data_IF_005097758373
#
_entry.id   IF_005097758373
#
_cell.length_a   1.000
_cell.length_b   1.000
_cell.length_c   1.000
_cell.angle_alpha   90.00
_cell.angle_beta   90.00
_cell.angle_gamma   90.00
#
_symmetry.space_group_name_H-M   'P 1'
#
loop_
_entity.id
_entity.type
_entity.pdbx_description
1 polymer ?
#
# COMPACT_ATOMS: atom_id res chain seq x y z
N UNK A 1 -1.48 -1.81 18.41
CA UNK A 1 -2.68 -2.79 17.24
C UNK A 1 -1.62 -3.70 16.72
N UNK A 2 -0.70 -2.90 16.24
CA UNK A 2 0.78 -3.71 15.55
C UNK A 2 1.24 -4.91 15.57
N UNK A 3 1.76 -5.08 17.18
CA UNK A 3 1.70 -6.33 17.93
C UNK A 3 1.18 -7.39 17.41
N UNK A 4 -0.22 -7.17 17.16
CA UNK A 4 -1.18 -8.51 17.36
C UNK A 4 -0.82 -8.29 15.39
N UNK A 5 -0.97 -7.72 14.67
CA UNK A 5 -1.25 -7.60 13.02
C UNK A 5 -0.24 -8.64 12.65
N UNK A 6 1.33 -8.49 12.86
CA UNK A 6 2.24 -8.99 12.77
C UNK A 6 2.27 -10.64 12.81
N UNK A 7 1.29 -10.89 14.12
CA UNK A 7 1.57 -12.71 14.62
C UNK A 7 0.22 -13.54 13.48
N UNK A 8 -0.53 -12.10 13.38
CA UNK A 8 -1.77 -12.89 12.82
C UNK A 8 -2.18 -12.55 11.13
N UNK A 9 -0.68 -11.81 10.45
CA UNK A 9 -0.48 -11.66 9.04
C UNK A 9 0.88 -11.97 8.60
N UNK A 10 0.80 -13.28 8.47
CA UNK A 10 1.75 -14.60 7.69
C UNK A 10 1.49 -14.59 6.46
N UNK A 11 2.07 -14.82 5.30
CA UNK A 11 1.63 -15.56 4.17
C UNK A 11 2.16 -16.68 4.69
N UNK A 12 0.86 -18.03 4.22
CA UNK A 12 1.12 -19.68 4.28
C UNK A 12 0.99 -19.72 2.92
N UNK A 13 1.63 -20.84 3.05
CA UNK A 13 1.73 -22.07 1.90
C UNK A 13 1.20 -23.51 1.98
N UNK A 14 -0.01 -23.55 1.64
CA UNK A 14 -0.39 -24.81 1.64
C UNK A 14 -0.32 -25.89 0.57
N UNK A 15 1.12 -26.51 0.49
CA UNK A 15 1.62 -27.47 -0.92
C UNK A 15 0.61 -28.20 -1.29
N UNK A 16 -0.15 -29.03 -0.24
CA UNK A 16 -1.25 -30.12 -0.76
C UNK A 16 -2.12 -29.84 -1.85
N UNK A 17 -2.89 -28.16 -1.47
CA UNK A 17 -3.75 -27.89 -2.09
C UNK A 17 -3.63 -26.70 -3.22
N UNK A 18 -1.99 -26.22 -3.13
CA UNK A 18 -1.41 -25.34 -4.14
C UNK A 18 -2.01 -24.41 -3.84
N UNK A 19 -2.32 -23.52 -2.96
CA UNK A 19 -2.83 -22.52 -2.04
C UNK A 19 -1.64 -21.42 -1.36
N UNK A 20 -1.99 -20.02 -1.78
CA UNK A 20 -1.36 -19.33 -0.88
C UNK A 20 -2.43 -18.77 -0.32
N UNK A 21 -2.61 -18.11 0.88
CA UNK A 21 -3.02 -17.14 1.72
C UNK A 21 -1.95 -16.50 2.77
N UNK A 22 -3.33 -14.81 3.00
CA UNK A 22 -2.31 -14.09 4.18
C UNK A 22 -3.00 -14.61 5.10
N UNK A 23 -2.80 -14.47 6.36
CA UNK A 23 -3.70 -14.60 7.54
C UNK A 23 -3.89 -16.44 8.05
N UNK A 24 -4.65 -16.73 8.93
CA UNK A 24 -5.33 -17.82 9.34
C UNK A 24 -6.06 -18.30 8.48
N UNK A 25 -6.06 -19.45 8.11
CA UNK A 25 -7.33 -20.33 7.58
C UNK A 25 -8.42 -20.09 7.52
N UNK A 26 -9.02 -19.59 8.93
CA UNK A 26 -10.25 -19.70 8.88
C UNK A 26 -10.49 -17.82 8.55
N UNK A 27 -9.78 -17.19 8.82
CA UNK A 27 -9.70 -15.54 8.12
C UNK A 27 -8.94 -15.40 6.96
N UNK A 28 -8.63 -16.12 6.22
CA UNK A 28 -7.64 -15.99 4.82
C UNK A 28 -7.99 -15.14 3.74
N UNK A 29 -7.18 -14.26 3.30
CA UNK A 29 -7.31 -13.74 1.94
C UNK A 29 -6.42 -14.53 1.10
N UNK A 30 -7.29 -15.28 0.27
CA UNK A 30 -6.03 -16.03 -0.57
C UNK A 30 -5.59 -14.89 -1.96
N UNK A 31 -4.18 -15.73 -2.35
CA UNK A 31 -3.47 -14.86 -2.65
C UNK A 31 -2.82 -15.51 -3.73
N UNK A 32 -2.45 -15.18 -5.09
CA UNK A 32 -1.89 -15.09 -6.30
C UNK A 32 -0.78 -14.81 -6.30
N UNK A 33 -0.07 -15.58 -6.93
CA UNK A 33 1.59 -15.03 -7.72
C UNK A 33 1.05 -14.74 -8.92
N UNK A 34 1.72 -13.34 -9.15
CA UNK A 34 2.02 -12.65 -10.54
C UNK A 34 3.10 -11.84 -10.78
N UNK A 35 3.54 -12.60 -11.96
CA UNK A 35 4.78 -11.31 -12.49
C UNK A 35 4.37 -9.87 -12.83
N UNK A 36 5.16 -9.16 -12.92
CA UNK A 36 4.91 -7.69 -13.03
C UNK A 36 4.48 -7.75 -14.77
N UNK A 37 5.15 -8.38 -15.63
CA UNK A 37 5.17 -8.13 -17.11
C UNK A 37 3.41 -8.55 -17.53
N UNK A 38 2.75 -10.08 -16.52
CA UNK A 38 1.67 -9.84 -17.17
C UNK A 38 0.36 -9.10 -16.79
N UNK A 39 1.32 -8.07 -15.50
CA UNK A 39 -0.24 -7.16 -15.25
C UNK A 39 0.56 -5.84 -16.52
N UNK A 40 1.30 -6.32 -16.67
CA UNK A 40 1.78 -5.27 -18.41
C UNK A 40 1.20 -5.65 -19.58
N UNK A 41 1.23 -6.78 -19.76
CA UNK A 41 0.45 -7.59 -21.06
C UNK A 41 -1.08 -6.85 -21.04
N UNK A 42 -1.43 -7.77 -19.77
CA UNK A 42 -2.66 -6.90 -19.62
C UNK A 42 -2.95 -5.35 -20.15
N UNK A 43 -2.11 -4.13 -19.66
CA UNK A 43 -2.66 -2.28 -20.19
C UNK A 43 -2.24 -3.04 -21.26
N UNK A 44 -1.47 -3.51 -22.09
CA UNK A 44 -0.96 -3.21 -23.54
C UNK A 44 -2.78 -3.67 -24.54
N UNK A 45 -2.96 -4.76 -23.98
CA UNK A 45 -4.61 -5.57 -24.12
C UNK A 45 -5.80 -4.32 -24.38
N UNK A 46 -5.93 -3.79 -22.49
CA UNK A 46 -6.56 -3.14 -22.50
C UNK A 46 -6.73 -1.91 -23.28
N UNK A 47 -5.59 -1.18 -23.21
CA UNK A 47 -5.10 0.12 -24.71
C UNK A 47 -5.19 1.47 -23.35
N UNK A 48 -6.16 2.17 -23.68
CA UNK A 48 -6.37 3.49 -23.38
C UNK A 48 -7.17 3.49 -21.99
N UNK A 49 -7.81 2.65 -21.77
CA UNK A 49 -8.56 1.95 -20.48
C UNK A 49 -7.74 1.53 -19.20
N UNK A 50 -6.58 0.93 -20.27
CA UNK A 50 -5.85 0.47 -18.81
C UNK A 50 -5.36 0.70 -16.89
N UNK A 51 -5.13 2.32 -17.37
CA UNK A 51 -5.08 3.52 -16.80
C UNK A 51 -5.56 3.24 -15.32
N UNK A 52 -7.47 3.92 -16.08
CA UNK A 52 -8.53 3.74 -15.12
C UNK A 52 -9.09 1.95 -14.34
N UNK A 53 -8.39 1.44 -15.03
CA UNK A 53 -8.75 0.06 -14.84
C UNK A 53 -7.61 -0.64 -13.46
N UNK A 54 -6.50 -0.17 -13.64
CA UNK A 54 -5.41 -0.53 -12.65
C UNK A 54 -5.79 0.46 -10.85
N UNK A 55 -6.53 1.56 -11.60
CA UNK A 55 -6.17 2.03 -10.29
C UNK A 55 -7.52 1.98 -9.61
N UNK A 56 -8.61 1.15 -10.26
CA UNK A 56 -9.75 0.66 -9.92
C UNK A 56 -9.36 -0.58 -9.49
N UNK A 57 -8.80 -1.31 -10.10
CA UNK A 57 -7.89 -2.99 -9.72
C UNK A 57 -7.44 -2.09 -7.74
N UNK A 58 -6.39 -1.13 -7.70
CA UNK A 58 -5.91 -0.77 -6.83
C UNK A 58 -6.52 -0.20 -5.85
N UNK A 59 -7.86 0.06 -5.96
CA UNK A 59 -8.73 0.10 -4.62
C UNK A 59 -9.32 -0.39 -4.70
N UNK A 60 -9.74 -1.94 -5.29
CA UNK A 60 -10.40 -2.65 -4.95
C UNK A 60 -9.60 -3.58 -4.09
N UNK A 61 -8.47 -3.88 -3.76
CA UNK A 61 -7.45 -4.70 -3.77
C UNK A 61 -7.25 -3.88 -2.03
N UNK A 62 -6.71 -2.74 -1.65
CA UNK A 62 -7.08 -2.09 -0.68
C UNK A 62 -8.46 -2.24 0.31
N UNK A 63 -9.51 -1.67 -0.28
CA UNK A 63 -10.75 -2.49 -0.02
C UNK A 63 -10.90 -2.96 1.09
N UNK A 64 -10.78 -4.43 0.00
CA UNK A 64 -10.82 -5.74 0.46
C UNK A 64 -9.84 -6.21 1.63
N UNK A 65 -9.03 -5.62 1.28
CA UNK A 65 -8.02 -6.23 2.24
C UNK A 65 -8.32 -5.61 3.74
N UNK A 66 -8.61 -4.00 3.32
CA UNK A 66 -9.19 -3.20 4.97
C UNK A 66 -10.37 -3.95 5.69
N UNK A 67 -11.69 -4.58 4.72
CA UNK A 67 -12.42 -5.15 5.39
C UNK A 67 -12.49 -6.61 5.95
N UNK A 68 -11.27 -7.28 4.97
CA UNK A 68 -11.40 -8.73 5.64
C UNK A 68 -10.29 -7.89 7.06
N UNK A 69 -9.19 -7.49 7.41
CA UNK A 69 -8.34 -7.02 8.45
C UNK A 69 -9.15 -6.49 9.69
N UNK A 70 -9.96 -5.59 8.78
CA UNK A 70 -10.75 -4.34 10.12
C UNK A 70 -12.00 -4.09 9.71
N UNK A 71 -12.92 -5.57 9.62
CA UNK A 71 -14.33 -4.92 8.74
C UNK A 71 -15.45 -4.70 10.24
N UNK A 72 -14.85 -5.09 11.26
CA UNK A 72 -15.60 -4.27 12.52
C UNK A 72 -15.50 -3.17 12.90
N UNK A 73 -14.71 -2.21 12.62
CA UNK A 73 -14.89 -0.78 13.08
C UNK A 73 -14.94 0.13 12.50
N UNK A 74 -15.55 0.54 13.48
CA UNK A 74 -16.44 2.11 12.73
C UNK A 74 -14.95 3.02 12.26
N UNK A 75 -14.51 3.20 11.37
CA UNK A 75 -13.68 4.74 11.67
C UNK A 75 -13.71 5.82 11.75
N UNK A 76 -15.37 6.79 11.86
CA UNK A 76 -15.63 7.11 12.30
C UNK A 76 -15.47 8.31 13.28
N UNK A 77 -15.62 7.24 14.44
CA UNK A 77 -15.15 7.49 15.67
C UNK A 77 -13.77 7.37 16.09
N UNK A 78 -12.78 6.20 15.24
CA UNK A 78 -11.67 6.21 15.62
C UNK A 78 -10.65 7.35 15.79
N UNK A 79 -9.43 7.39 16.70
CA UNK A 79 -8.96 8.58 16.63
C UNK A 79 -7.64 8.51 15.81
N UNK A 80 -6.86 9.24 15.52
CA UNK A 80 -6.39 9.88 14.38
C UNK A 80 -4.77 8.48 14.38
N UNK A 81 -4.43 8.72 15.73
CA UNK A 81 -3.29 7.78 15.89
C UNK A 81 -3.67 6.24 15.52
N UNK A 82 -4.85 5.61 15.62
CA UNK A 82 -5.20 4.76 15.34
C UNK A 82 -5.12 4.39 13.95
N UNK A 83 -5.60 5.36 13.46
CA UNK A 83 -5.56 5.16 11.78
C UNK A 83 -4.28 5.04 11.67
N UNK A 84 -3.28 6.30 12.09
CA UNK A 84 -1.87 6.42 11.45
C UNK A 84 -1.11 4.72 11.63
N UNK A 85 -1.31 3.93 12.92
CA UNK A 85 -1.30 2.75 12.77
C UNK A 85 -1.16 1.77 12.07
N UNK A 86 -3.00 1.77 11.47
CA UNK A 86 -3.10 1.25 10.43
C UNK A 86 -2.75 1.12 9.44
N UNK A 87 -2.79 2.44 8.74
CA UNK A 87 -1.51 2.99 7.32
C UNK A 87 -0.22 2.20 7.56
N UNK A 88 0.37 2.04 9.04
CA UNK A 88 1.71 1.30 8.85
C UNK A 88 1.45 -0.29 8.96
N UNK A 89 0.44 -0.77 9.70
CA UNK A 89 0.18 -1.89 9.44
C UNK A 89 0.46 -2.54 7.76
N UNK A 90 -0.78 -1.79 6.91
CA UNK A 90 -0.96 -1.86 5.33
C UNK A 90 0.08 -2.10 5.02
N UNK A 91 0.65 -0.92 5.18
CA UNK A 91 2.40 -0.96 4.24
C UNK A 91 3.44 -1.78 4.42
N UNK A 92 3.39 -2.56 6.24
CA UNK A 92 4.14 -3.82 6.51
C UNK A 92 3.16 -5.00 5.64
N UNK A 93 2.09 -5.17 5.46
CA UNK A 93 1.50 -6.30 4.97
C UNK A 93 1.65 -6.70 3.02
N UNK A 94 2.22 -5.07 2.46
CA UNK A 94 2.26 -4.66 1.21
C UNK A 94 3.66 -5.26 0.59
N UNK A 95 4.50 -5.12 2.24
CA UNK A 95 5.89 -5.27 1.74
C UNK A 95 5.60 -7.04 1.92
N UNK A 96 4.94 -7.47 2.77
CA UNK A 96 5.32 -9.17 2.96
C UNK A 96 4.95 -9.60 1.40
N UNK A 97 3.45 -8.97 0.78
CA UNK A 97 2.90 -9.52 -0.46
C UNK A 97 4.01 -9.22 -1.72
N UNK A 98 4.93 -8.89 -1.24
CA UNK A 98 6.18 -8.13 -2.22
C UNK A 98 5.78 -7.61 -3.15
N UNK A 99 5.32 -6.14 -2.64
CA UNK A 99 5.01 -5.01 -3.21
C UNK A 99 6.25 -3.74 -2.98
N UNK A 100 7.35 -4.45 -2.58
CA UNK A 100 8.52 -3.64 -2.48
C UNK A 100 9.14 -3.06 -1.26
N UNK A 101 10.14 -2.66 -0.74
CA UNK A 101 10.27 -1.67 0.50
C UNK A 101 9.14 -0.46 0.36
N UNK A 102 8.35 -0.14 1.58
CA UNK A 102 7.60 0.66 1.70
C UNK A 102 7.50 1.22 3.22
N UNK A 103 7.71 2.66 2.87
CA UNK A 103 8.00 3.36 4.07
C UNK A 103 6.91 4.13 4.38
N UNK A 104 5.93 5.08 4.80
CA UNK A 104 5.17 6.37 4.90
C UNK A 104 5.48 7.24 6.17
N UNK A 105 5.12 8.57 5.95
CA UNK A 105 5.46 9.66 6.46
C UNK A 105 4.05 10.80 6.58
N UNK A 106 3.95 11.22 7.52
CA UNK A 106 3.06 12.08 8.53
C UNK A 106 3.46 13.99 8.26
N UNK A 107 3.25 14.51 7.11
CA UNK A 107 3.29 15.82 7.47
C UNK A 107 2.00 16.51 7.66
N UNK A 108 2.15 17.71 8.66
CA UNK A 108 1.09 18.68 8.78
C UNK A 108 -0.10 18.63 7.83
N UNK A 109 -0.25 18.55 6.88
CA UNK A 109 -0.99 18.68 5.40
C UNK A 109 -1.01 17.25 4.76
N UNK A 110 0.38 16.65 4.98
CA UNK A 110 0.10 15.31 3.90
C UNK A 110 0.84 13.92 4.19
N UNK A 111 0.54 13.12 3.58
CA UNK A 111 0.68 12.25 3.70
C UNK A 111 2.07 11.44 2.28
N UNK A 112 3.45 10.95 2.76
CA UNK A 112 3.96 10.68 2.13
C UNK A 112 4.58 9.52 1.96
N UNK A 113 4.10 8.46 0.62
CA UNK A 113 4.12 6.58 0.49
C UNK A 113 5.52 6.88 0.12
N UNK A 114 6.74 6.09 0.34
CA UNK A 114 7.67 5.82 -0.92
C UNK A 114 7.58 4.34 -1.10
N UNK A 115 8.21 3.72 -1.85
CA UNK A 115 8.02 2.38 -2.46
C UNK A 115 9.38 2.29 -3.46
N UNK A 116 10.07 1.59 -2.68
CA UNK A 116 11.77 1.19 -3.03
C UNK A 116 11.71 -0.12 -3.58
N UNK A 117 12.50 -0.40 -4.14
CA UNK A 117 12.17 -1.93 -5.06
C UNK A 117 10.50 -2.02 -5.90
N UNK A 118 10.19 -1.15 -6.34
CA UNK A 118 9.37 -1.36 -6.86
C UNK A 118 9.10 -2.05 -7.74
N UNK A 119 7.73 -2.47 -7.94
CA UNK A 119 7.67 -3.61 -9.54
C UNK A 119 8.06 -3.09 -10.75
N UNK A 120 7.81 -1.81 -10.89
CA UNK A 120 8.01 -1.35 -11.89
C UNK A 120 9.75 -1.67 -12.22
N UNK A 121 10.60 -1.71 -11.62
CA UNK A 121 12.33 -1.66 -11.32
C UNK A 121 12.25 -2.84 -12.45
N UNK A 122 11.40 -4.31 -12.14
CA UNK A 122 11.52 -4.93 -13.10
C UNK A 122 11.56 -4.86 -14.52
N UNK A 123 11.19 -4.24 -14.83
CA UNK A 123 10.27 -3.43 -16.34
C UNK A 123 10.99 -2.41 -16.80
N UNK A 124 12.14 -1.91 -16.00
CA UNK A 124 12.63 -0.57 -16.25
C UNK A 124 12.80 -0.45 -17.96
N UNK A 125 12.87 -1.47 -18.42
CA UNK A 125 13.28 -0.47 -20.00
C UNK A 125 11.50 -1.09 -20.99
N UNK A 126 10.68 -1.33 -20.23
CA UNK A 126 9.12 -1.28 -20.97
C UNK A 126 8.63 0.07 -20.43
N UNK A 127 8.13 0.98 -21.40
CA UNK A 127 7.69 2.21 -21.29
C UNK A 127 5.86 1.90 -20.60
N UNK A 128 5.06 0.54 -20.22
CA UNK A 128 4.10 0.20 -19.98
C UNK A 128 4.55 0.29 -18.08
N UNK A 129 5.61 -0.23 -17.92
CA UNK A 129 5.70 -0.43 -16.30
C UNK A 129 5.49 0.91 -15.62
N UNK A 130 5.38 1.92 -16.69
CA UNK A 130 4.39 3.32 -15.21
C UNK A 130 3.12 2.85 -14.84
N UNK A 131 2.75 2.00 -15.68
CA UNK A 131 1.09 1.58 -15.23
C UNK A 131 1.10 0.56 -14.27
N UNK A 132 2.26 0.02 -13.60
CA UNK A 132 2.39 -0.84 -12.15
C UNK A 132 2.25 -0.11 -11.41
N UNK A 133 2.85 1.48 -11.29
CA UNK A 133 2.90 2.51 -10.54
C UNK A 133 1.22 2.73 -10.19
N UNK A 134 0.10 2.94 -11.04
CA UNK A 134 -0.68 3.24 -10.62
C UNK A 134 -1.46 2.49 -9.89
N UNK A 135 -0.93 0.71 -9.67
CA UNK A 135 -1.68 0.09 -9.03
C UNK A 135 -1.64 0.39 -7.58
N UNK A 136 -0.51 1.33 -7.23
CA UNK A 136 -0.29 1.36 -5.47
C UNK A 136 -0.64 2.61 -5.48
N UNK A 137 -1.00 3.56 -6.18
CA UNK A 137 -1.21 5.10 -6.21
C UNK A 137 -3.51 4.24 -5.66
N UNK A 138 -3.94 3.39 -6.41
CA UNK A 138 -5.37 2.90 -6.68
C UNK A 138 -5.22 2.11 -4.66
N UNK A 139 -4.23 1.34 -4.66
CA UNK A 139 -4.23 0.83 -3.10
C UNK A 139 -3.88 1.74 -1.98
N UNK A 140 -3.08 2.68 -2.01
CA UNK A 140 -3.01 3.82 -1.17
C UNK A 140 -4.19 4.75 -0.93
N UNK A 141 -4.99 5.03 -1.83
CA UNK A 141 -6.21 6.05 -2.11
C UNK A 141 -7.35 5.12 -1.40
N UNK A 142 -7.56 4.03 -1.46
CA UNK A 142 -8.75 3.19 -0.94
C UNK A 142 -8.26 2.60 0.37
N UNK A 143 -6.91 2.83 0.64
CA UNK A 143 -6.84 2.89 2.45
C UNK A 143 -7.09 3.67 3.63
N UNK A 144 -6.92 5.10 2.97
CA UNK A 144 -7.25 6.07 2.98
C UNK A 144 -8.43 6.55 2.77
N UNK A 145 -9.40 5.92 2.12
CA UNK A 145 -10.92 6.27 1.48
C UNK A 145 -11.72 5.47 2.85
N UNK A 146 -10.92 3.94 3.33
CA UNK A 146 -11.74 3.27 4.09
C UNK A 146 -11.61 3.58 5.63
N UNK A 147 -10.10 4.53 5.60
CA UNK A 147 -10.36 4.94 7.05
C UNK A 147 -11.06 6.17 7.47
N UNK A 148 -11.79 6.89 6.66
CA UNK A 148 -12.33 8.08 6.68
C UNK A 148 -11.36 9.41 6.47
N UNK A 149 -9.79 9.19 5.95
CA UNK A 149 -8.98 10.41 5.69
C UNK A 149 -9.24 10.74 4.23
N UNK A 150 -9.76 11.77 4.44
CA UNK A 150 -10.12 12.87 2.86
C UNK A 150 -8.74 13.56 2.43
N UNK A 151 -8.57 12.39 1.26
CA UNK A 151 -7.03 12.54 0.55
C UNK A 151 -6.97 12.98 -0.97
N UNK A 152 -6.15 14.30 -1.39
CA UNK A 152 -6.04 13.99 -3.07
C UNK A 152 -4.82 13.18 -2.56
N UNK A 153 -4.14 12.22 -3.95
CA UNK A 153 -2.99 11.43 -4.39
C UNK A 153 -2.65 11.19 -5.44
N UNK A 154 -1.35 11.61 -5.45
CA UNK A 154 -0.55 11.88 -6.53
C UNK A 154 0.93 11.21 -6.22
N UNK A 155 1.42 10.34 -7.59
CA UNK A 155 2.46 10.32 -7.65
C UNK A 155 3.90 11.33 -8.01
N UNK A 156 4.55 11.77 -6.66
CA UNK A 156 5.64 12.60 -7.14
C UNK A 156 7.00 12.52 -7.55
N UNK A 157 7.38 11.27 -7.48
CA UNK A 157 8.63 10.84 -7.78
C UNK A 157 8.12 9.52 -8.43
N UNK A 158 9.21 9.06 -9.31
CA UNK A 158 8.78 7.74 -10.17
C UNK A 158 10.26 6.76 -10.20
N UNK A 159 10.90 5.63 -10.19
CA UNK A 159 12.16 5.05 -10.71
C UNK A 159 12.15 5.20 -11.54
N UNK A 160 11.14 5.42 -13.05
CA UNK A 160 11.21 5.02 -14.32
C UNK A 160 11.76 6.32 -14.50
N UNK A 161 11.71 7.48 -14.23
CA UNK A 161 12.07 8.89 -14.58
C UNK A 161 13.37 9.58 -14.52
N UNK A 162 13.96 8.53 -13.15
CA UNK A 162 15.12 8.65 -12.91
C UNK A 162 15.40 8.93 -11.25
N UNK A 163 14.38 9.17 -10.76
CA UNK A 163 14.24 9.04 -8.89
C UNK A 163 15.24 7.75 -8.47
N UNK A 164 15.05 7.82 -7.18
CA UNK A 164 15.55 6.73 -6.87
C UNK A 164 14.56 5.67 -5.95
N UNK A 165 13.13 6.43 -5.93
CA UNK A 165 12.34 5.51 -5.69
C UNK A 165 11.06 6.05 -6.34
N UNK A 166 9.69 4.92 -5.99
CA UNK A 166 8.43 5.94 -6.40
C UNK A 166 7.89 6.59 -5.08
N UNK A 167 7.61 7.55 -5.06
CA UNK A 167 6.77 8.61 -3.85
C UNK A 167 5.33 9.25 -4.47
N UNK A 168 4.77 8.61 -3.53
CA UNK A 168 3.29 9.27 -3.70
C UNK A 168 2.82 10.02 -2.33
N UNK A 169 2.61 11.24 -3.13
CA UNK A 169 1.86 12.37 -1.88
C UNK A 169 0.42 12.51 -1.76
N UNK A 170 0.05 12.36 -0.45
CA UNK A 170 -1.59 12.47 -0.33
C UNK A 170 -1.92 13.79 1.05
N UNK A 171 -2.30 14.53 -0.02
CA UNK A 171 -2.29 15.68 0.71
C UNK A 171 -4.03 15.63 1.18
N UNK A 172 -3.94 16.22 2.79
CA UNK A 172 -5.02 16.22 3.36
C UNK A 172 -5.83 17.39 2.34
N UNK A 173 -7.72 16.58 2.25
CA UNK A 173 -8.32 17.81 1.72
C UNK A 173 -9.62 18.31 2.59
N UNK A 174 -9.21 17.96 4.05
CA UNK A 174 -9.96 18.73 4.99
C UNK A 174 -8.89 18.72 6.31
N UNK A 175 -8.70 19.75 6.94
CA UNK A 175 -7.75 19.45 8.49
C UNK A 175 -6.61 19.68 8.19
N UNK A 176 -5.65 19.16 9.43
CA UNK A 176 -4.61 18.98 9.58
C UNK A 176 -4.04 17.57 10.73
N UNK A 177 -3.25 17.11 10.57
CA UNK A 177 -2.21 16.24 11.75
C UNK A 177 -2.37 17.21 12.93
N UNK A 178 -2.13 16.67 13.89
CA UNK A 178 -1.78 17.23 15.18
C UNK A 178 -0.52 17.14 15.24
N UNK A 179 0.26 17.77 15.89
CA UNK A 179 1.47 18.07 16.04
C UNK A 179 2.39 17.01 16.53
N UNK A 180 1.50 16.12 17.29
CA UNK A 180 2.16 15.06 18.21
C UNK A 180 1.79 13.86 17.15
N UNK A 181 1.52 13.50 15.97
CA UNK A 181 1.28 12.76 14.84
C UNK A 181 2.21 12.98 14.10
N UNK A 182 2.74 14.08 14.22
CA UNK A 182 4.08 14.46 12.53
C UNK A 182 5.81 13.72 12.81
N UNK A 183 5.94 13.26 11.78
CA UNK A 183 7.26 12.23 11.65
C UNK A 183 8.57 13.70 11.72
N UNK A 184 9.51 13.81 12.21
CA UNK A 184 10.35 15.16 12.18
C UNK A 184 11.27 14.01 10.81
N UNK A 185 11.68 13.79 10.96
CA UNK A 185 12.63 13.30 9.22
C UNK A 185 12.21 11.67 8.61
N UNK A 186 12.69 11.95 7.82
CA UNK A 186 12.56 10.94 6.58
C UNK A 186 13.23 9.49 7.06
N UNK A 187 12.86 8.51 7.84
CA UNK A 187 14.07 7.70 8.05
C UNK A 187 13.88 7.04 6.63
N UNK A 188 15.18 6.59 5.48
CA UNK A 188 15.07 5.74 5.05
C UNK A 188 14.76 3.91 5.61
N UNK A 189 14.74 4.16 7.01
CA UNK A 189 14.57 2.58 7.20
C UNK A 189 12.61 2.29 7.25
N UNK A 190 13.07 1.16 6.65
CA UNK A 190 11.54 -0.11 6.32
C UNK A 190 10.79 0.34 7.27
N UNK A 191 9.16 0.31 7.45
CA UNK A 191 8.70 0.48 8.45
C UNK A 191 8.41 -0.56 9.63
N UNK A 192 8.97 -1.93 9.10
CA UNK A 192 9.22 -3.22 9.82
C UNK A 192 10.60 -2.72 10.99
N UNK A 193 11.60 -2.35 10.60
CA UNK A 193 12.80 -1.33 11.67
C UNK A 193 12.23 -0.35 12.19
N UNK A 194 11.68 0.84 11.71
CA UNK A 194 11.04 1.80 12.42
C UNK A 194 10.56 0.83 14.20
N UNK A 195 9.42 0.42 13.61
CA UNK A 195 8.74 -0.45 14.38
C UNK A 195 9.67 -1.46 15.67
N UNK A 196 10.44 -1.82 14.89
CA UNK A 196 11.20 -2.96 15.74
C UNK A 196 12.52 -1.78 17.06
N UNK A 197 12.33 -0.58 16.52
CA UNK A 197 13.18 0.53 17.28
C UNK A 197 12.30 1.00 18.28
N UNK A 198 11.44 0.76 18.57
CA UNK A 198 10.56 1.58 19.85
C UNK A 198 10.10 0.09 20.66
#
# INVERSE_FOLDING_TARGET
MIKRLKKDLQINVEEKEGQLFLGEKEKEMRLVMLRPNEIMEFCEFAGTNAEDILIWVGKSLGKIFMEKFFYNKDWSSEKMAVKKEVIFGTLEVLMLMGYGGLTGMFKKDHVIINVYDSLAIQEKGNIMAKNLCLLYLGIFNSVFDVIGIDVDGEEVECILTGGDKCSYKFSLLVGEFDDNLLDEEMSDIAVSDFLASL
#
